data_IF_219844387937
#
_entry.id   IF_219844387937
#
_cell.length_a   1.000
_cell.length_b   1.000
_cell.length_c   1.000
_cell.angle_alpha   90.00
_cell.angle_beta   90.00
_cell.angle_gamma   90.00
#
_symmetry.space_group_name_H-M   'P 1'
#
loop_
_entity.id
_entity.type
_entity.pdbx_description
1 polymer ?
#
# COMPACT_ATOMS: atom_id res chain seq x y z
N UNK A 1 -17.18 17.99 -17.94
CA UNK A 1 -16.55 17.59 -17.06
C UNK A 1 -16.76 16.36 -16.02
N UNK A 2 -16.95 14.89 -16.34
CA UNK A 2 -17.03 13.80 -15.36
C UNK A 2 -16.25 14.11 -14.35
N UNK A 3 -16.54 13.44 -13.30
CA UNK A 3 -15.98 14.05 -11.92
C UNK A 3 -15.60 12.42 -11.73
N UNK A 4 -13.85 12.22 -11.54
CA UNK A 4 -13.55 11.30 -11.17
C UNK A 4 -14.02 10.72 -9.80
N UNK A 5 -14.47 9.57 -9.98
CA UNK A 5 -14.95 8.72 -8.62
C UNK A 5 -13.73 8.08 -8.08
N UNK A 6 -13.28 8.73 -6.58
CA UNK A 6 -12.66 7.87 -5.81
C UNK A 6 -13.35 6.46 -4.69
N UNK A 7 -14.31 6.62 -5.20
CA UNK A 7 -14.81 5.25 -4.08
C UNK A 7 -13.80 3.92 -4.07
N UNK A 8 -13.69 3.63 -5.12
CA UNK A 8 -12.98 2.19 -5.39
C UNK A 8 -11.49 2.52 -4.77
N UNK A 9 -10.44 3.56 -4.89
CA UNK A 9 -9.53 3.70 -4.00
C UNK A 9 -9.73 4.16 -2.72
N UNK A 10 -10.91 4.42 -2.02
CA UNK A 10 -11.31 4.98 -0.35
C UNK A 10 -11.41 3.26 0.47
N UNK A 11 -12.02 2.58 -0.76
CA UNK A 11 -12.25 1.30 0.04
C UNK A 11 -10.71 0.62 -0.20
N UNK A 12 -9.92 1.01 -1.20
CA UNK A 12 -8.40 0.16 -0.85
C UNK A 12 -7.42 0.86 0.07
N UNK A 13 -7.72 2.28 0.66
CA UNK A 13 -7.04 2.67 2.06
C UNK A 13 -7.92 1.55 2.84
N UNK A 14 -8.66 1.40 2.87
CA UNK A 14 -9.63 0.98 4.27
C UNK A 14 -9.22 -0.29 4.50
N UNK A 15 -9.06 -1.02 3.23
CA UNK A 15 -9.05 -2.60 2.99
C UNK A 15 -7.44 -2.83 3.35
N UNK A 16 -6.54 -2.03 2.99
CA UNK A 16 -5.20 -1.46 3.55
C UNK A 16 -4.88 -1.93 4.60
N UNK A 17 -5.71 -0.84 5.39
CA UNK A 17 -5.73 -0.72 7.06
C UNK A 17 -6.24 -1.94 7.65
N UNK A 18 -6.91 -2.68 7.39
CA UNK A 18 -7.69 -3.86 7.98
C UNK A 18 -6.52 -5.25 7.80
N UNK A 19 -5.52 -5.05 6.54
CA UNK A 19 -4.85 -6.00 6.02
C UNK A 19 -3.34 -5.71 7.01
N UNK A 20 -3.14 -4.43 7.50
CA UNK A 20 -2.02 -4.15 8.12
C UNK A 20 -2.17 -4.64 9.27
N UNK A 21 -3.35 -3.89 9.95
CA UNK A 21 -3.57 -4.76 11.33
C UNK A 21 -3.52 -6.08 11.86
N UNK A 22 -3.91 -6.83 11.08
CA UNK A 22 -4.27 -8.51 10.80
C UNK A 22 -2.43 -8.94 10.42
N UNK A 23 -2.23 -8.12 9.93
CA UNK A 23 -0.10 -8.40 9.70
C UNK A 23 0.50 -8.20 11.33
N UNK A 24 0.52 -6.94 11.49
CA UNK A 24 0.40 -6.83 13.47
C UNK A 24 0.21 -7.83 13.94
N UNK A 25 -1.34 -7.79 13.93
CA UNK A 25 -1.36 -9.39 14.85
C UNK A 25 -0.65 -10.34 14.31
N UNK A 26 -1.19 -11.10 13.80
CA UNK A 26 -0.13 -12.34 13.04
C UNK A 26 1.09 -12.21 13.66
N UNK A 27 2.06 -11.69 13.03
CA UNK A 27 3.42 -11.22 13.26
C UNK A 27 3.69 -11.24 15.18
N UNK A 28 2.90 -10.54 16.06
CA UNK A 28 2.50 -10.38 17.26
C UNK A 28 2.74 -12.16 18.12
N UNK A 29 1.57 -12.45 16.89
CA UNK A 29 2.01 -13.96 17.61
C UNK A 29 2.82 -15.04 17.45
N UNK A 30 3.87 -14.32 16.61
CA UNK A 30 4.68 -15.34 15.58
C UNK A 30 5.42 -16.55 16.92
N UNK A 31 5.69 -17.77 16.02
CA UNK A 31 6.73 -18.34 17.00
C UNK A 31 7.96 -18.25 16.47
N UNK A 32 9.27 -18.00 16.53
CA UNK A 32 10.76 -17.87 16.12
C UNK A 32 10.45 -19.25 15.42
N UNK A 33 11.67 -18.99 14.52
CA UNK A 33 12.32 -20.30 14.00
C UNK A 33 11.17 -20.93 13.35
N UNK A 34 9.91 -20.87 12.74
CA UNK A 34 8.20 -21.17 12.32
C UNK A 34 7.80 -20.02 11.20
N UNK A 35 7.59 -20.56 9.93
CA UNK A 35 7.40 -20.04 8.90
C UNK A 35 5.45 -19.54 9.44
N UNK A 36 5.07 -18.87 8.70
CA UNK A 36 3.63 -18.45 8.71
C UNK A 36 2.92 -18.39 7.33
N UNK A 37 2.05 -19.26 6.80
CA UNK A 37 0.78 -19.45 5.72
C UNK A 37 0.25 -18.21 5.97
N UNK A 38 -0.07 -17.68 7.25
CA UNK A 38 -0.86 -16.69 7.64
C UNK A 38 -0.58 -15.16 7.20
N UNK A 39 0.62 -14.56 7.38
CA UNK A 39 1.45 -13.99 6.82
C UNK A 39 1.75 -13.71 5.29
N UNK A 40 2.09 -14.90 4.89
CA UNK A 40 1.88 -14.95 3.08
C UNK A 40 0.21 -14.19 2.51
N UNK A 41 -0.75 -15.03 3.01
CA UNK A 41 -2.39 -14.54 2.88
C UNK A 41 -2.34 -13.20 2.98
N UNK A 42 -1.50 -13.03 4.26
CA UNK A 42 -2.27 -11.21 4.23
C UNK A 42 -0.96 -10.57 3.27
N UNK A 43 0.20 -10.74 2.64
CA UNK A 43 0.62 -10.20 2.08
C UNK A 43 0.24 -10.38 0.45
N UNK A 44 -0.16 -11.24 0.22
CA UNK A 44 -1.36 -11.55 -1.01
C UNK A 44 -2.21 -10.64 -1.02
N UNK A 45 -3.19 -10.26 0.00
CA UNK A 45 -4.48 -9.75 -0.13
C UNK A 45 -3.61 -8.07 0.15
N UNK A 46 -2.56 -7.87 0.45
CA UNK A 46 -1.96 -6.57 0.15
C UNK A 46 -1.72 -6.12 -0.96
N UNK A 47 -1.13 -7.12 -1.75
CA UNK A 47 -0.81 -6.88 -3.11
C UNK A 47 -1.83 -7.18 -3.83
N UNK A 48 -3.06 -7.55 -3.97
CA UNK A 48 -3.92 -7.27 -4.29
C UNK A 48 -4.93 -5.82 -4.58
N UNK A 49 -4.93 -5.45 -3.16
CA UNK A 49 -5.45 -4.03 -2.84
C UNK A 49 -4.68 -3.09 -3.83
N UNK A 50 -3.04 -3.31 -3.68
CA UNK A 50 -2.52 -2.48 -4.27
C UNK A 50 -2.60 -2.35 -5.92
N UNK A 51 -2.47 -3.49 -6.36
CA UNK A 51 -2.70 -3.87 -7.93
C UNK A 51 -4.57 -2.98 -8.19
N UNK A 52 -5.27 -3.49 -7.27
CA UNK A 52 -6.67 -2.52 -8.02
C UNK A 52 -6.51 -1.18 -7.76
N UNK A 53 -5.28 -0.66 -6.77
CA UNK A 53 -5.45 0.88 -6.92
C UNK A 53 -4.65 1.20 -7.87
N UNK A 54 -3.62 0.56 -8.22
CA UNK A 54 -2.74 0.96 -9.42
C UNK A 54 -3.89 0.66 -11.24
N UNK A 55 -4.50 -0.61 -10.79
CA UNK A 55 -5.50 -0.27 -12.40
C UNK A 55 -6.80 0.50 -12.05
N UNK A 56 -7.39 1.37 -10.84
CA UNK A 56 -8.01 2.31 -10.88
C UNK A 56 -7.29 3.95 -11.26
N UNK A 57 -6.07 3.91 -10.72
CA UNK A 57 -5.50 5.09 -11.81
C UNK A 57 -5.19 5.02 -12.76
N UNK A 58 -4.63 4.40 -13.51
CA UNK A 58 -4.45 3.84 -14.90
C UNK A 58 -5.56 3.86 -15.74
N UNK A 59 -6.59 3.34 -15.17
CA UNK A 59 -8.32 3.99 -15.88
C UNK A 59 -8.70 5.29 -15.54
N UNK A 60 -8.51 5.89 -14.97
CA UNK A 60 -8.72 7.11 -14.77
C UNK A 60 -7.83 8.00 -15.59
N UNK A 61 -6.24 8.10 -15.42
CA UNK A 61 -5.44 8.28 -16.84
C UNK A 61 -5.64 8.17 -17.94
N UNK A 62 -6.50 6.96 -18.66
CA UNK A 62 -7.08 6.60 -19.94
C UNK A 62 -8.12 7.39 -20.12
N UNK A 63 -9.48 7.45 -19.57
CA UNK A 63 -10.53 8.14 -19.37
C UNK A 63 -9.83 9.26 -20.03
N UNK A 64 -9.25 10.35 -18.99
CA UNK A 64 -8.73 11.68 -19.78
C UNK A 64 -7.80 11.99 -20.40
N UNK A 65 -7.44 10.67 -20.99
CA UNK A 65 -6.21 11.13 -22.36
C UNK A 65 -5.26 11.75 -22.06
N UNK A 66 -4.79 11.37 -20.60
CA UNK A 66 -3.41 12.09 -19.68
C UNK A 66 -2.03 11.08 -20.14
N UNK A 67 -2.21 9.98 -20.74
CA UNK A 67 -1.18 9.39 -20.82
C UNK A 67 0.34 9.71 -21.46
N UNK A 68 -0.04 10.33 -22.46
CA UNK A 68 1.16 11.04 -22.99
C UNK A 68 1.91 11.99 -21.44
N UNK A 69 1.15 12.92 -21.26
CA UNK A 69 1.23 13.88 -20.48
C UNK A 69 2.04 13.57 -19.31
N UNK A 70 1.71 12.69 -18.43
CA UNK A 70 2.72 12.03 -17.68
C UNK A 70 3.47 11.23 -17.88
N UNK A 71 3.58 10.80 -19.13
CA UNK A 71 5.07 10.00 -19.60
C UNK A 71 5.93 11.26 -19.79
N UNK A 72 5.84 12.27 -20.23
CA UNK A 72 6.53 13.55 -20.36
C UNK A 72 7.08 14.07 -18.96
N UNK A 73 6.02 13.98 -17.98
CA UNK A 73 6.54 14.06 -16.49
C UNK A 73 6.40 16.00 -16.69
N UNK A 74 4.94 17.03 -17.27
CA UNK A 74 4.85 17.63 -17.42
C UNK A 74 3.20 17.81 -16.27
N UNK A 75 4.16 18.24 -14.98
CA UNK A 75 2.90 18.07 -14.00
C UNK A 75 1.96 19.25 -13.83
N UNK A 76 2.14 19.97 -14.71
CA UNK A 76 1.62 21.84 -14.84
C UNK A 76 -0.09 20.90 -15.38
N UNK A 77 -0.27 20.42 -16.19
CA UNK A 77 -1.65 20.05 -16.71
C UNK A 77 -2.38 19.12 -15.68
N UNK A 78 -2.06 18.19 -15.37
CA UNK A 78 -2.23 17.42 -14.44
C UNK A 78 -3.23 17.31 -13.14
N UNK A 79 -4.56 17.12 -13.23
CA UNK A 79 -5.23 17.20 -12.18
C UNK A 79 -4.81 17.02 -10.74
N UNK A 80 -4.61 17.68 -9.80
CA UNK A 80 -4.40 17.40 -8.71
C UNK A 80 -5.19 15.75 -7.68
N UNK A 81 -5.97 16.05 -8.22
CA UNK A 81 -6.93 14.53 -7.59
C UNK A 81 -6.25 12.82 -8.34
N UNK A 82 -5.79 13.80 -9.61
CA UNK A 82 -4.56 12.36 -9.73
C UNK A 82 -3.63 12.35 -9.77
N UNK A 83 -2.67 13.80 -9.32
CA UNK A 83 -1.37 13.12 -8.80
C UNK A 83 -1.87 12.97 -6.95
N UNK A 84 -2.72 13.24 -6.14
CA UNK A 84 -3.26 12.37 -5.42
C UNK A 84 -3.01 11.08 -5.54
N UNK A 85 -3.91 10.38 -6.48
CA UNK A 85 -3.96 8.72 -6.33
C UNK A 85 -2.52 8.39 -6.69
N UNK A 86 -1.79 9.22 -7.81
CA UNK A 86 -0.43 8.62 -7.95
C UNK A 86 0.48 8.75 -6.76
N UNK A 87 0.61 9.40 -6.20
CA UNK A 87 1.34 9.80 -4.52
C UNK A 87 0.78 8.41 -3.64
N UNK A 88 -0.24 8.33 -3.43
CA UNK A 88 -0.73 7.17 -3.13
C UNK A 88 -0.40 5.23 -3.05
N UNK A 89 -0.33 5.48 -5.20
CA UNK A 89 -0.03 4.32 -5.54
C UNK A 89 1.22 4.44 -4.75
N UNK A 90 2.69 5.14 -5.39
CA UNK A 90 3.86 4.74 -5.01
C UNK A 90 3.80 4.49 -3.92
N UNK A 91 3.22 5.29 -3.18
CA UNK A 91 3.68 4.99 -1.62
C UNK A 91 3.58 3.63 -0.62
N UNK A 92 2.11 2.98 -1.04
CA UNK A 92 1.78 1.76 -0.95
C UNK A 92 2.35 0.50 -1.57
N UNK A 93 3.47 1.35 -2.39
CA UNK A 93 4.03 0.32 -3.47
C UNK A 93 5.26 0.34 -2.56
N UNK A 94 5.83 1.30 -1.81
CA UNK A 94 6.78 1.48 -1.29
C UNK A 94 6.97 0.76 0.10
N UNK A 95 5.47 1.01 0.88
CA UNK A 95 5.42 0.23 2.06
C UNK A 95 5.14 -1.63 1.63
N UNK A 96 4.55 -1.69 0.91
CA UNK A 96 4.55 -2.81 0.17
C UNK A 96 5.67 -3.80 0.21
N UNK A 97 6.57 -3.26 -0.79
CA UNK A 97 8.31 -3.77 -0.67
C UNK A 97 8.40 -4.28 1.05
N UNK A 98 8.62 -3.62 1.71
CA UNK A 98 8.85 -3.53 3.31
C UNK A 98 8.12 -5.09 3.65
N UNK A 99 6.93 -4.72 3.69
CA UNK A 99 6.30 -5.91 4.29
C UNK A 99 6.37 -7.18 3.20
N UNK A 100 6.76 -7.46 1.85
CA UNK A 100 7.57 -8.57 1.69
C UNK A 100 8.64 -9.24 1.90
N UNK A 101 9.45 -7.53 2.20
CA UNK A 101 10.85 -7.97 2.46
C UNK A 101 10.72 -8.75 4.04
N UNK A 102 9.64 -8.19 4.62
CA UNK A 102 9.52 -9.21 6.08
C UNK A 102 8.80 -10.25 5.76
N UNK A 103 7.91 -10.85 4.90
CA UNK A 103 7.03 -12.37 4.19
C UNK A 103 8.19 -12.87 4.42
N UNK A 104 9.65 -12.53 3.38
CA UNK A 104 10.38 -13.38 2.83
C UNK A 104 11.46 -13.80 4.32
N UNK A 105 11.68 -13.21 5.04
CA UNK A 105 12.38 -13.63 5.90
C UNK A 105 11.52 -14.78 6.94
N UNK A 106 9.94 -14.59 7.75
CA UNK A 106 9.18 -15.54 7.88
C UNK A 106 8.62 -16.56 6.77
N UNK A 107 8.96 -16.46 5.63
CA UNK A 107 8.28 -17.79 4.97
C UNK A 107 9.75 -18.70 5.01
N UNK A 108 11.05 -18.14 4.72
CA UNK A 108 11.94 -19.32 5.05
C UNK A 108 12.29 -20.16 6.19
N UNK A 109 12.92 -19.28 7.61
CA UNK A 109 13.59 -20.17 8.85
C UNK A 109 12.49 -19.39 9.70
N UNK A 110 11.72 -18.42 9.61
CA UNK A 110 11.19 -17.68 10.44
C UNK A 110 12.01 -16.72 11.17
N UNK A 111 11.83 -16.36 12.41
CA UNK A 111 12.48 -14.77 12.74
C UNK A 111 13.44 -15.44 13.81
N UNK A 112 14.92 -15.50 13.46
CA UNK A 112 15.91 -16.14 14.63
C UNK A 112 15.78 -15.58 15.60
N UNK A 113 15.35 -14.21 16.01
CA UNK A 113 15.69 -13.68 17.40
C UNK A 113 14.10 -13.00 17.48
N UNK A 114 13.33 -12.69 19.22
CA UNK A 114 12.81 -11.59 19.33
C UNK A 114 12.91 -10.26 18.82
N UNK A 115 14.39 -9.92 19.08
CA UNK A 115 14.50 -8.60 18.74
C UNK A 115 14.34 -8.67 17.02
N UNK A 116 15.21 -9.47 15.94
CA UNK A 116 14.56 -9.14 14.58
C UNK A 116 13.12 -9.23 14.51
N UNK A 117 12.12 -9.74 15.56
CA UNK A 117 10.83 -9.63 15.09
C UNK A 117 9.98 -8.95 15.85
N UNK A 118 10.76 -8.06 16.66
CA UNK A 118 10.13 -6.93 17.52
C UNK A 118 10.18 -5.55 15.95
N UNK A 119 11.57 -5.85 15.92
CA UNK A 119 12.16 -4.89 14.68
C UNK A 119 10.79 -4.66 13.29
N UNK A 120 10.65 -6.17 12.99
CA UNK A 120 10.26 -6.37 11.86
C UNK A 120 8.51 -5.86 11.93
N UNK A 121 8.25 -6.01 12.97
CA UNK A 121 6.84 -5.78 13.83
C UNK A 121 6.63 -4.08 14.04
N UNK A 122 8.02 -3.46 14.08
CA UNK A 122 7.40 -2.14 14.39
C UNK A 122 7.82 -0.99 12.78
N UNK A 123 8.94 -1.80 11.64
CA UNK A 123 8.75 -2.15 10.44
C UNK A 123 7.30 -2.07 9.49
N UNK A 124 6.49 -2.99 9.69
CA UNK A 124 5.20 -2.99 9.50
C UNK A 124 4.53 -2.64 9.85
N UNK A 125 4.42 -1.51 11.16
CA UNK A 125 3.50 -0.63 11.70
C UNK A 125 3.77 0.46 11.15
N UNK A 126 5.55 0.58 10.65
CA UNK A 126 5.50 2.32 10.19
C UNK A 126 4.62 2.45 8.99
N UNK A 127 3.52 3.51 9.35
CA UNK A 127 2.67 4.16 7.89
C UNK A 127 3.50 4.83 7.32
N UNK A 128 3.29 4.26 5.79
CA UNK A 128 3.58 5.15 5.05
C UNK A 128 3.59 6.33 5.12
N UNK A 129 5.11 7.30 4.69
CA UNK A 129 4.93 8.56 4.97
C UNK A 129 4.43 9.78 4.27
N UNK A 130 3.19 9.36 4.06
CA UNK A 130 1.82 10.18 3.26
C UNK A 130 2.17 11.33 4.26
N UNK A 131 2.57 12.32 3.63
CA UNK A 131 1.92 13.82 4.76
C UNK A 131 0.61 13.75 5.37
N UNK A 132 0.61 14.15 6.26
CA UNK A 132 -0.50 14.22 6.86
C UNK A 132 -1.78 15.22 6.14
N UNK A 133 -1.19 16.30 5.49
CA UNK A 133 -1.74 16.61 5.10
C UNK A 133 -2.46 16.16 3.38
N UNK A 134 -1.59 15.15 2.84
CA UNK A 134 -2.28 15.19 1.81
C UNK A 134 -3.30 13.24 2.22
N UNK A 135 -2.95 13.22 3.37
CA UNK A 135 -3.96 12.00 3.71
C UNK A 135 -6.01 12.79 4.04
N UNK A 136 -5.54 13.73 4.78
CA UNK A 136 -6.82 14.49 4.83
C UNK A 136 -7.42 14.96 3.90
N UNK A 137 -6.32 15.35 2.66
CA UNK A 137 -6.83 16.00 1.29
C UNK A 137 -7.76 14.72 0.34
N UNK A 138 -6.93 13.53 0.31
CA UNK A 138 -7.93 12.38 -0.30
C UNK A 138 -8.55 11.89 0.52
N UNK A 139 -9.15 12.03 2.24
CA UNK A 139 -10.10 11.89 2.63
C UNK A 139 -11.32 12.67 2.55
N UNK A 140 -10.94 14.07 2.60
CA UNK A 140 -12.04 15.12 2.06
C UNK A 140 -12.79 15.15 0.32
N UNK A 141 -11.67 14.40 -0.34
CA UNK A 141 -12.40 13.69 -1.95
C UNK A 141 -13.46 12.70 -1.68
#
# INVERSE_FOLDING_TARGET
MESISFTTFKTCLDTWSKYNEKGVQCLSTQTLGSPSTELDDIVNNLKQVLDTMFEEYVQVVTELGLEEVIQNDDNDNIPKELNYMRNCVDMYDQEYMVKECIRGIVSGEGFATRQHLSGSIALWKSESYLDDELQEEIKKL
#
